data_IF_229055618253
#
_entry.id   IF_229055618253
#
_cell.length_a   1.000
_cell.length_b   1.000
_cell.length_c   1.000
_cell.angle_alpha   90.00
_cell.angle_beta   90.00
_cell.angle_gamma   90.00
#
_symmetry.space_group_name_H-M   'P 1'
#
loop_
_entity.id
_entity.type
_entity.pdbx_description
1 polymer ?
#
# COMPACT_ATOMS: atom_id res chain seq x y z
N UNK A 1 4.46 -23.22 8.42
CA UNK A 1 4.43 -21.97 8.95
C UNK A 1 4.33 -20.55 7.91
N UNK A 2 2.95 -20.63 6.96
CA UNK A 2 2.97 -19.39 6.02
C UNK A 2 3.16 -17.99 6.71
N UNK A 3 4.06 -17.24 6.79
CA UNK A 3 4.64 -15.55 7.43
C UNK A 3 3.36 -15.10 7.07
N UNK A 4 3.09 -14.25 7.87
CA UNK A 4 2.03 -13.21 8.22
C UNK A 4 2.13 -11.98 8.35
N UNK A 5 1.84 -10.98 8.20
CA UNK A 5 2.22 -9.58 8.22
C UNK A 5 1.22 -9.24 9.27
N UNK A 6 1.73 -8.50 9.98
CA UNK A 6 0.50 -7.82 11.38
C UNK A 6 0.11 -6.36 11.43
N UNK A 7 -0.55 -6.50 12.12
CA UNK A 7 -1.24 -5.08 11.92
C UNK A 7 -0.26 -3.62 12.46
N UNK A 8 1.19 -4.15 12.38
CA UNK A 8 2.03 -2.87 12.60
C UNK A 8 3.02 -2.93 11.06
N UNK A 9 2.60 -3.17 10.36
CA UNK A 9 2.77 -2.78 8.86
C UNK A 9 2.48 -1.29 8.62
N UNK A 10 3.26 -1.03 8.42
CA UNK A 10 3.76 0.43 7.73
C UNK A 10 3.31 1.21 6.30
N UNK A 11 3.03 -0.19 5.60
CA UNK A 11 2.87 0.49 3.96
C UNK A 11 4.19 0.92 3.01
N UNK A 12 5.09 0.84 3.85
CA UNK A 12 6.87 0.87 2.67
C UNK A 12 6.79 0.27 1.65
N UNK A 13 5.97 -0.77 1.22
CA UNK A 13 6.24 -1.69 0.05
C UNK A 13 7.43 -2.82 -0.08
N UNK A 14 8.78 -2.31 0.83
CA UNK A 14 9.99 -3.34 0.68
C UNK A 14 9.54 -4.62 0.85
N UNK A 15 8.34 -4.97 1.18
CA UNK A 15 8.90 -6.77 1.26
C UNK A 15 8.11 -7.82 -0.10
N UNK A 16 7.74 -6.89 -1.11
CA UNK A 16 6.59 -6.97 -2.00
C UNK A 16 7.29 -7.81 -3.12
N UNK A 17 8.78 -6.77 -3.50
CA UNK A 17 9.82 -7.13 -4.95
C UNK A 17 10.84 -8.56 -4.19
N UNK A 18 11.19 -8.46 -2.81
CA UNK A 18 11.99 -9.61 -2.42
C UNK A 18 10.95 -10.90 -2.03
N UNK A 19 9.81 -11.10 -2.57
CA UNK A 19 9.23 -12.21 -2.46
C UNK A 19 9.13 -13.31 -4.03
N UNK A 20 10.24 -14.20 -3.28
CA UNK A 20 10.26 -15.13 -4.89
C UNK A 20 9.13 -16.14 -5.51
N UNK A 21 8.44 -15.92 -4.94
CA UNK A 21 6.71 -16.48 -5.10
C UNK A 21 5.68 -15.37 -5.79
N UNK A 22 6.15 -14.07 -5.36
CA UNK A 22 5.23 -13.12 -5.83
C UNK A 22 3.50 -13.38 -4.47
N UNK A 23 3.83 -13.94 -3.25
CA UNK A 23 3.13 -14.34 -2.69
C UNK A 23 2.70 -12.45 -1.44
N UNK A 24 3.36 -11.36 -1.38
CA UNK A 24 2.88 -10.38 -0.83
C UNK A 24 2.01 -9.51 -2.10
N UNK A 25 0.96 -8.75 -1.29
CA UNK A 25 0.18 -7.74 -2.01
C UNK A 25 -0.20 -6.56 -1.17
N UNK A 26 -0.10 -5.68 -1.64
CA UNK A 26 -1.02 -4.18 -1.21
C UNK A 26 -1.88 -4.90 -0.76
N UNK A 27 -2.52 -4.11 0.48
CA UNK A 27 -4.14 -3.91 0.94
C UNK A 27 -5.29 -3.46 -0.06
N UNK A 28 -6.18 -4.24 -0.29
CA UNK A 28 -7.33 -4.26 -1.21
C UNK A 28 -6.76 -4.38 -2.84
N UNK A 29 -5.48 -4.72 -3.08
CA UNK A 29 -5.27 -5.48 -4.18
C UNK A 29 -6.07 -6.80 -4.45
N UNK A 30 -6.67 -7.45 -5.62
CA UNK A 30 -6.57 -8.96 -5.52
C UNK A 30 -5.58 -9.30 -5.99
N UNK A 31 -5.04 -10.80 -5.67
CA UNK A 31 -4.39 -11.73 -6.03
C UNK A 31 -4.84 -12.81 -7.14
N UNK A 32 -4.03 -13.65 -7.94
CA UNK A 32 -4.04 -14.82 -8.54
C UNK A 32 -3.63 -16.05 -8.49
N UNK A 33 -3.68 -17.03 -8.36
CA UNK A 33 -3.22 -18.18 -8.31
C UNK A 33 -3.95 -19.69 -9.36
N UNK A 34 -3.26 -20.07 -10.12
CA UNK A 34 -3.83 -21.21 -10.74
C UNK A 34 -4.81 -20.53 -12.24
N UNK A 35 -4.62 -19.58 -12.43
CA UNK A 35 -5.54 -18.61 -13.26
C UNK A 35 -7.16 -18.11 -12.88
N UNK A 36 -6.94 -17.98 -11.36
CA UNK A 36 -7.87 -17.47 -10.50
C UNK A 36 -7.65 -16.63 -10.32
N UNK A 37 -8.86 -15.20 -10.66
CA UNK A 37 -8.89 -14.12 -9.27
C UNK A 37 -9.26 -14.42 -8.06
N UNK A 38 -8.59 -13.48 -6.77
CA UNK A 38 -9.34 -13.98 -5.50
C UNK A 38 -9.65 -12.25 -4.61
N UNK A 39 -10.38 -12.22 -4.11
CA UNK A 39 -10.45 -11.14 -3.01
C UNK A 39 -9.42 -10.84 -2.06
N UNK A 40 -8.98 -9.37 -2.24
CA UNK A 40 -7.59 -9.52 -0.87
C UNK A 40 -8.46 -9.88 0.47
N UNK A 41 -6.67 -10.66 1.03
CA UNK A 41 -7.01 -10.73 2.30
C UNK A 41 -7.31 -9.68 3.12
N UNK A 42 -6.31 -8.59 3.24
CA UNK A 42 -6.55 -7.57 3.76
C UNK A 42 -6.66 -6.08 2.69
N UNK A 43 -7.20 -4.67 3.20
CA UNK A 43 -8.01 -3.97 2.30
C UNK A 43 -6.52 -2.72 2.93
N UNK A 44 -6.75 -2.92 4.27
CA UNK A 44 -5.71 -1.68 5.35
C UNK A 44 -4.34 -1.40 5.31
N UNK A 45 -3.68 -2.99 5.10
CA UNK A 45 -2.30 -3.50 4.83
C UNK A 45 -2.00 -4.58 3.84
N UNK A 46 -0.40 -4.49 3.68
CA UNK A 46 0.28 -5.48 2.89
C UNK A 46 -0.37 -6.78 3.73
N UNK A 47 -0.60 -7.61 3.16
CA UNK A 47 -0.85 -9.42 3.05
C UNK A 47 0.22 -10.39 2.47
N UNK A 48 0.37 -11.06 2.60
CA UNK A 48 0.59 -12.88 1.84
C UNK A 48 -0.34 -13.70 1.99
N UNK A 49 -0.57 -14.26 0.91
CA UNK A 49 -1.09 -15.02 0.17
C UNK A 49 -0.15 -16.36 0.91
N UNK A 50 -1.04 -17.34 1.85
CA UNK A 50 -0.48 -18.00 3.02
C UNK A 50 0.00 -19.70 1.28
N UNK A 51 -1.17 -19.25 0.64
CA UNK A 51 -0.61 -20.51 -0.69
C UNK A 51 0.34 -20.81 -1.31
N UNK A 52 0.47 -19.35 -1.57
CA UNK A 52 2.06 -19.07 -2.52
C UNK A 52 3.32 -18.62 -1.41
N UNK A 53 3.23 -18.45 0.27
CA UNK A 53 4.09 -18.41 1.09
C UNK A 53 4.87 -19.80 1.32
N UNK A 54 5.81 -19.65 0.63
CA UNK A 54 6.85 -21.13 1.12
C UNK A 54 8.00 -20.58 2.05
N UNK A 55 7.86 -19.92 2.91
CA UNK A 55 8.78 -19.16 3.95
C UNK A 55 10.06 -19.18 3.35
N UNK A 56 10.38 -18.82 2.13
CA UNK A 56 11.67 -18.89 1.26
C UNK A 56 12.57 -19.57 1.13
N UNK A 57 11.69 -21.16 1.26
CA UNK A 57 12.39 -22.66 1.94
C UNK A 57 12.47 -22.94 0.11
N UNK A 58 13.76 -23.38 -0.17
CA UNK A 58 14.48 -23.64 -1.56
C UNK A 58 15.04 -22.64 -2.55
N UNK A 59 14.64 -21.44 -1.34
CA UNK A 59 15.22 -19.71 -2.30
C UNK A 59 16.34 -19.51 -1.09
N UNK A 60 16.05 -19.04 0.20
CA UNK A 60 16.92 -18.59 1.42
C UNK A 60 16.52 -19.28 2.69
N UNK A 61 17.89 -19.19 3.68
CA UNK A 61 17.89 -19.75 4.82
C UNK A 61 17.02 -18.80 5.59
N UNK A 62 16.21 -17.60 5.19
CA UNK A 62 15.81 -17.22 5.91
C UNK A 62 14.44 -16.58 5.14
N UNK A 63 13.54 -15.59 5.70
CA UNK A 63 12.45 -14.84 5.00
C UNK A 63 13.19 -13.19 4.34
N UNK A 64 13.26 -13.81 3.17
CA UNK A 64 13.75 -12.14 3.03
C UNK A 64 12.55 -11.29 3.43
N UNK A 65 11.11 -10.88 3.34
CA UNK A 65 10.37 -10.07 3.69
C UNK A 65 10.70 -9.86 5.22
N UNK A 66 11.26 -11.15 5.59
CA UNK A 66 11.84 -10.36 7.58
C UNK A 66 12.65 -9.41 7.30
N UNK A 67 13.29 -9.50 6.39
CA UNK A 67 15.12 -9.13 6.32
C UNK A 67 15.05 -7.66 6.29
N UNK A 68 13.81 -7.32 5.36
CA UNK A 68 13.64 -6.53 4.92
C UNK A 68 12.59 -5.25 5.73
N UNK A 69 12.11 -5.65 6.53
CA UNK A 69 10.68 -5.34 7.35
C UNK A 69 11.80 -4.28 8.45
N UNK A 70 11.30 -2.87 7.83
CA UNK A 70 11.65 -1.83 8.63
C UNK A 70 11.24 -1.54 10.46
N UNK A 71 10.16 -2.64 10.46
CA UNK A 71 9.14 -2.89 11.86
C UNK A 71 9.07 -3.65 11.84
N UNK A 72 9.58 -5.20 11.76
CA UNK A 72 9.78 -6.71 12.44
C UNK A 72 7.98 -6.88 11.99
N UNK A 73 7.29 -6.89 11.26
CA UNK A 73 5.63 -7.31 11.10
C UNK A 73 5.78 -8.25 10.09
N UNK A 74 6.82 -8.49 9.93
CA UNK A 74 6.71 -10.07 8.78
C UNK A 74 6.80 -11.31 9.83
N UNK A 75 6.04 -12.09 10.36
CA UNK A 75 6.30 -12.73 10.93
C UNK A 75 5.35 -14.53 10.81
N UNK A 76 6.38 -15.33 11.74
CA UNK A 76 5.69 -17.09 10.93
C UNK A 76 4.39 -16.90 11.38
N UNK A 77 2.91 -17.61 11.13
CA UNK A 77 1.95 -17.31 11.51
C UNK A 77 1.41 -18.94 12.51
N UNK A 78 1.68 -18.70 13.61
CA UNK A 78 0.95 -19.90 14.53
C UNK A 78 -0.11 -20.92 14.23
N UNK A 79 -1.23 -19.95 13.31
CA UNK A 79 -2.29 -20.66 12.91
C UNK A 79 -2.39 -21.70 12.12
N UNK A 80 -1.04 -21.48 11.05
CA UNK A 80 -0.80 -22.05 9.90
C UNK A 80 0.52 -23.43 9.79
N UNK A 81 0.85 -23.81 10.56
CA UNK A 81 2.24 -24.52 11.23
C UNK A 81 2.32 -25.84 10.07
N UNK A 82 3.16 -25.74 8.92
CA UNK A 82 3.62 -26.62 8.00
C UNK A 82 5.06 -26.93 8.44
N UNK A 83 5.60 -28.26 7.50
CA UNK A 83 7.01 -28.58 7.61
C UNK A 83 7.27 -27.97 6.53
N UNK A 84 8.96 -28.31 6.42
CA UNK A 84 10.15 -27.77 5.46
C UNK A 84 9.83 -28.41 4.03
N UNK A 85 9.64 -29.83 4.42
CA UNK A 85 9.44 -30.74 2.92
C UNK A 85 7.65 -30.26 1.90
N UNK A 86 6.88 -29.43 2.97
CA UNK A 86 5.53 -28.89 2.41
C UNK A 86 5.66 -28.15 1.92
N UNK A 87 6.78 -27.25 2.02
CA UNK A 87 6.82 -25.63 1.76
C UNK A 87 7.86 -25.99 0.37
N UNK A 88 8.90 -26.75 0.52
CA UNK A 88 9.54 -27.61 -0.53
C UNK A 88 8.39 -27.86 -1.71
N UNK A 89 7.98 -28.73 -1.50
CA UNK A 89 6.70 -29.09 -2.46
C UNK A 89 5.30 -28.29 -3.14
N UNK A 90 5.12 -26.93 -2.70
CA UNK A 90 4.74 -25.75 -2.61
C UNK A 90 5.89 -25.34 -3.68
N UNK A 91 7.25 -24.81 -3.44
CA UNK A 91 8.03 -24.16 -4.05
C UNK A 91 8.37 -24.28 -5.44
N UNK A 92 8.37 -25.95 -5.56
CA UNK A 92 8.70 -26.92 -6.83
C UNK A 92 6.86 -26.58 -7.38
N UNK A 93 5.75 -26.66 -7.01
CA UNK A 93 4.44 -26.70 -7.74
C UNK A 93 4.85 -25.17 -8.49
N UNK A 94 5.24 -24.20 -7.63
CA UNK A 94 5.23 -22.31 -8.29
C UNK A 94 5.95 -22.23 -9.38
N UNK A 95 7.06 -23.27 -9.05
CA UNK A 95 8.64 -22.91 -9.96
C UNK A 95 9.10 -24.01 -10.84
N UNK A 96 8.43 -24.79 -11.79
CA UNK A 96 8.69 -25.86 -12.09
C UNK A 96 9.68 -26.16 -13.01
N UNK A 97 10.54 -25.02 -13.30
CA UNK A 97 11.57 -24.37 -14.08
C UNK A 97 12.72 -24.22 -13.16
N UNK A 98 12.68 -24.28 -11.73
CA UNK A 98 13.46 -24.23 -11.31
C UNK A 98 13.86 -25.40 -10.10
N UNK A 99 15.09 -25.98 -10.76
CA UNK A 99 15.54 -27.07 -10.23
C UNK A 99 16.33 -27.01 -8.47
N UNK A 100 15.77 -27.11 -7.59
CA UNK A 100 16.22 -27.73 -6.20
C UNK A 100 16.97 -28.82 -5.69
N UNK A 101 18.25 -28.38 -5.18
CA UNK A 101 19.00 -29.40 -5.03
C UNK A 101 18.45 -30.03 -3.39
N UNK A 102 19.45 -30.96 -3.24
CA UNK A 102 19.24 -31.71 -2.20
C UNK A 102 19.31 -30.97 -0.59
N UNK A 103 20.18 -29.96 -0.91
CA UNK A 103 21.36 -29.02 0.10
C UNK A 103 20.55 -27.83 0.18
N UNK A 104 19.01 -27.86 -0.03
CA UNK A 104 18.49 -26.23 -0.47
C UNK A 104 18.96 -25.30 1.13
N UNK A 105 18.94 -23.88 0.70
CA UNK A 105 18.16 -23.21 1.82
C UNK A 105 16.81 -23.46 2.39
N UNK A 106 17.40 -23.15 4.25
CA UNK A 106 15.79 -23.49 4.47
C UNK A 106 16.54 -23.27 5.84
N UNK A 107 15.62 -22.02 6.73
CA UNK A 107 15.38 -21.44 8.24
C UNK A 107 15.22 -22.72 9.15
N UNK A 108 14.98 -23.89 8.71
CA UNK A 108 14.51 -25.06 9.85
C UNK A 108 16.33 -25.68 9.80
N UNK A 109 17.39 -25.29 9.06
CA UNK A 109 18.58 -26.11 9.09
C UNK A 109 19.36 -25.08 10.06
N UNK A 110 19.47 -25.49 11.06
CA UNK A 110 20.09 -24.33 12.31
C UNK A 110 21.92 -24.43 12.31
N UNK A 111 22.35 -24.90 11.08
CA UNK A 111 23.65 -24.48 11.53
C UNK A 111 24.21 -23.97 10.01
N UNK A 112 24.76 -22.49 9.99
CA UNK A 112 25.38 -21.69 8.86
C UNK A 112 26.25 -23.01 8.22
N UNK A 113 26.27 -23.15 7.30
CA UNK A 113 27.07 -23.77 5.93
C UNK A 113 27.39 -22.81 5.53
N UNK A 114 28.83 -22.28 5.33
CA UNK A 114 29.54 -21.54 4.78
C UNK A 114 28.91 -20.72 3.69
N UNK A 115 28.69 -18.93 3.06
CA UNK A 115 27.98 -18.37 2.44
C UNK A 115 29.24 -18.83 0.98
N UNK A 116 28.55 -19.14 0.15
CA UNK A 116 28.69 -19.24 -1.51
C UNK A 116 27.92 -18.53 -2.39
N UNK A 117 28.02 -16.97 -2.54
CA UNK A 117 27.65 -16.30 -3.14
C UNK A 117 27.76 -16.91 -4.43
N UNK A 118 26.43 -17.09 -5.25
CA UNK A 118 26.44 -17.28 -6.38
C UNK A 118 27.01 -16.75 -7.87
N UNK A 119 28.04 -16.91 -7.92
CA UNK A 119 28.54 -15.95 -9.11
C UNK A 119 27.52 -15.85 -10.51
N UNK A 120 27.78 -14.91 -10.71
CA UNK A 120 27.58 -15.00 -12.09
C UNK A 120 27.90 -15.86 -13.39
N UNK A 121 27.30 -16.71 -14.18
CA UNK A 121 27.81 -17.35 -14.92
C UNK A 121 26.74 -17.34 -15.89
N UNK A 122 28.08 -16.57 -17.14
CA UNK A 122 27.01 -16.10 -18.73
C UNK A 122 26.84 -17.47 -19.30
N UNK A 123 25.30 -17.46 -20.26
CA UNK A 123 24.99 -17.78 -20.95
C UNK A 123 25.70 -18.44 -22.19
N UNK A 124 25.62 -19.52 -23.01
CA UNK A 124 26.37 -19.95 -23.81
C UNK A 124 25.95 -19.56 -25.47
N UNK A 125 26.67 -19.20 -26.25
CA UNK A 125 26.34 -18.25 -27.53
C UNK A 125 25.96 -18.30 -28.40
N UNK A 126 24.90 -17.76 -29.61
CA UNK A 126 24.61 -17.52 -30.72
C UNK A 126 23.53 -18.49 -31.51
N UNK A 127 22.79 -18.14 -31.75
CA UNK A 127 22.05 -18.32 -33.27
C UNK A 127 21.10 -16.77 -33.87
N UNK A 128 22.06 -15.87 -34.72
CA UNK A 128 21.06 -14.87 -35.07
C UNK A 128 19.80 -15.08 -36.46
N UNK A 129 19.14 -14.40 -36.29
CA UNK A 129 17.86 -14.29 -37.97
C UNK A 129 16.71 -13.61 -36.86
N UNK A 130 15.83 -12.44 -36.99
CA UNK A 130 16.22 -11.42 -37.68
C UNK A 130 14.73 -10.32 -37.31
N UNK A 131 14.15 -9.54 -38.42
CA UNK A 131 14.22 -8.34 -37.12
C UNK A 131 12.75 -7.84 -37.07
N UNK A 132 12.68 -6.74 -35.95
CA UNK A 132 11.31 -6.27 -35.50
C UNK A 132 11.00 -5.57 -36.19
N UNK A 133 9.38 -5.66 -35.77
CA UNK A 133 8.64 -4.12 -36.55
C UNK A 133 8.78 -2.86 -35.83
N UNK A 134 8.93 -2.02 -36.82
CA UNK A 134 8.94 -0.51 -35.99
C UNK A 134 7.63 -0.30 -35.48
N UNK A 135 8.63 0.41 -33.54
CA UNK A 135 7.27 0.89 -33.10
C UNK A 135 5.96 1.79 -33.22
N UNK A 136 5.05 1.64 -33.31
CA UNK A 136 4.42 2.50 -33.71
C UNK A 136 4.40 3.98 -32.76
N UNK A 137 3.70 4.78 -32.86
CA UNK A 137 3.86 6.55 -32.64
C UNK A 137 3.88 6.07 -30.64
N UNK A 138 4.44 7.06 -29.98
CA UNK A 138 3.71 7.31 -28.83
C UNK A 138 1.87 7.24 -28.61
N UNK A 139 1.68 6.72 -28.09
CA UNK A 139 0.01 6.81 -27.78
C UNK A 139 0.68 8.63 -26.51
N UNK A 140 -0.11 9.22 -27.05
CA UNK A 140 0.14 10.65 -26.11
C UNK A 140 0.03 10.09 -24.61
N UNK A 141 0.88 10.72 -24.03
CA UNK A 141 0.69 10.70 -22.47
C UNK A 141 -0.40 10.68 -21.81
N UNK A 142 -1.38 9.37 -21.10
CA UNK A 142 -2.66 9.65 -20.34
C UNK A 142 -2.23 10.67 -19.48
N UNK A 143 -2.49 11.87 -19.70
CA UNK A 143 -2.33 12.92 -18.50
C UNK A 143 -3.25 12.36 -17.36
N UNK A 144 -2.15 12.35 -16.05
CA UNK A 144 -2.31 11.39 -15.14
C UNK A 144 -4.05 11.69 -14.59
N UNK A 145 -4.55 10.86 -14.53
CA UNK A 145 -5.66 10.93 -14.44
C UNK A 145 -6.36 11.55 -12.60
N UNK A 146 -7.15 12.52 -12.30
CA UNK A 146 -6.79 13.81 -11.83
C UNK A 146 -6.60 12.72 -10.14
N UNK A 147 -5.66 12.47 -9.22
CA UNK A 147 -5.03 11.86 -8.43
C UNK A 147 -6.79 11.92 -7.32
N UNK A 148 -7.15 10.77 -7.01
CA UNK A 148 -8.78 10.82 -6.50
C UNK A 148 -7.66 11.27 -4.68
N UNK A 149 -8.85 12.32 -4.43
CA UNK A 149 -8.74 12.89 -3.34
C UNK A 149 -8.61 11.81 -2.12
N UNK A 150 -7.27 11.29 -1.26
CA UNK A 150 -6.61 10.65 -0.99
C UNK A 150 -7.33 10.93 0.58
N UNK A 151 -8.36 10.15 0.70
CA UNK A 151 -9.04 10.25 2.09
C UNK A 151 -8.01 9.83 3.40
N UNK A 152 -7.38 11.02 4.08
CA UNK A 152 -6.84 10.88 5.24
C UNK A 152 -5.36 10.77 4.97
N UNK A 153 -5.02 11.34 3.51
CA UNK A 153 -3.19 11.05 3.24
C UNK A 153 -2.07 11.92 4.07
N UNK A 154 -1.99 11.27 5.10
CA UNK A 154 -1.14 12.22 6.07
C UNK A 154 0.28 13.12 5.59
N UNK A 155 -0.18 14.43 5.68
CA UNK A 155 0.94 15.39 5.08
C UNK A 155 2.21 14.64 5.35
N UNK A 156 3.35 14.65 4.41
CA UNK A 156 4.62 14.51 4.53
C UNK A 156 5.59 15.41 5.65
N UNK A 157 6.02 15.15 6.60
CA UNK A 157 6.39 15.43 8.08
C UNK A 157 7.53 16.67 7.39
N UNK A 158 7.95 17.84 7.85
CA UNK A 158 9.05 18.37 7.65
C UNK A 158 10.35 18.37 7.07
N UNK A 159 10.79 16.93 7.64
CA UNK A 159 11.83 16.46 7.30
C UNK A 159 11.59 15.74 6.15
N UNK A 160 10.61 15.38 5.66
CA UNK A 160 10.02 14.58 4.39
C UNK A 160 10.40 15.36 2.88
N UNK A 161 10.42 16.55 3.10
CA UNK A 161 10.34 17.68 2.01
C UNK A 161 11.48 17.95 0.90
N UNK A 162 11.97 17.17 -0.09
CA UNK A 162 12.82 17.63 -1.48
C UNK A 162 12.97 18.99 -1.51
N UNK A 163 14.14 19.77 -1.09
CA UNK A 163 14.04 20.85 -1.51
C UNK A 163 15.15 21.32 -2.98
N UNK A 164 14.50 21.79 -3.79
CA UNK A 164 14.98 22.15 -5.24
C UNK A 164 16.32 23.58 -4.75
N UNK A 165 17.57 23.15 -5.22
CA UNK A 165 18.85 23.88 -5.14
C UNK A 165 19.34 24.61 -6.48
N UNK A 166 18.88 25.36 -6.76
CA UNK A 166 19.99 25.93 -8.07
C UNK A 166 21.49 26.15 -7.69
N UNK A 167 22.11 25.63 -8.54
CA UNK A 167 23.27 25.71 -8.07
C UNK A 167 23.65 27.32 -9.07
N UNK A 168 25.18 27.77 -8.47
CA UNK A 168 25.45 29.23 -9.12
C UNK A 168 26.62 29.15 -10.11
N UNK A 169 26.94 28.31 -10.57
CA UNK A 169 28.16 28.02 -11.58
C UNK A 169 27.49 27.51 -12.32
N UNK A 170 26.47 26.57 -12.70
CA UNK A 170 26.34 25.82 -13.82
C UNK A 170 24.77 25.99 -14.12
N UNK A 171 23.77 27.11 -13.08
CA UNK A 171 22.46 27.46 -13.40
C UNK A 171 21.74 25.60 -13.33
N UNK A 172 22.69 24.41 -13.23
CA UNK A 172 21.64 23.22 -12.67
C UNK A 172 21.10 23.05 -11.86
N UNK A 173 19.96 22.51 -11.65
CA UNK A 173 18.62 22.20 -10.53
C UNK A 173 19.06 20.59 -10.31
N UNK A 174 19.19 20.57 -8.74
CA UNK A 174 19.34 19.24 -8.06
C UNK A 174 18.43 19.65 -6.37
N UNK A 175 17.77 18.01 -6.06
CA UNK A 175 17.30 18.39 -5.18
C UNK A 175 17.83 17.87 -4.06
N UNK A 176 17.89 17.79 -2.81
CA UNK A 176 18.28 17.59 -1.17
C UNK A 176 17.10 17.63 -0.07
N UNK A 177 16.81 16.54 0.32
CA UNK A 177 15.90 16.16 1.86
C UNK A 177 16.20 17.23 2.83
N UNK A 178 14.95 17.81 3.22
CA UNK A 178 14.74 18.96 4.43
C UNK A 178 15.70 18.49 5.13
N UNK A 179 15.97 17.18 6.09
CA UNK A 179 16.00 16.35 6.75
C UNK A 179 18.09 16.41 6.79
N UNK A 180 18.62 16.54 5.83
CA UNK A 180 19.67 16.80 5.34
C UNK A 180 20.63 18.01 5.45
N UNK A 181 19.49 19.07 5.04
CA UNK A 181 19.60 20.35 4.87
C UNK A 181 20.11 21.15 5.88
N UNK A 182 21.35 20.78 6.60
CA UNK A 182 21.30 21.33 7.86
C UNK A 182 22.34 22.34 7.76
N UNK A 183 22.85 23.82 8.88
CA UNK A 183 23.59 24.89 8.39
C UNK A 183 25.27 23.82 8.48
N UNK A 184 25.88 24.10 7.59
CA UNK A 184 27.34 23.98 7.84
C UNK A 184 27.85 22.62 7.15
N UNK A 185 26.66 21.77 6.82
CA UNK A 185 26.91 20.44 5.65
C UNK A 185 27.20 20.91 4.27
N UNK A 186 28.16 20.12 3.36
CA UNK A 186 28.54 21.30 2.48
C UNK A 186 27.84 19.91 1.43
N UNK A 187 27.37 20.08 0.50
CA UNK A 187 26.61 20.12 -0.18
C UNK A 187 27.48 20.14 -1.93
N UNK A 188 27.62 19.15 -2.98
CA UNK A 188 28.19 19.10 -4.05
C UNK A 188 27.16 19.01 -5.36
N UNK A 189 27.69 20.45 -6.07
CA UNK A 189 26.54 19.75 -7.26
C UNK A 189 26.38 18.60 -8.34
N UNK A 190 25.83 17.87 -8.41
CA UNK A 190 25.74 17.09 -9.78
C UNK A 190 27.12 16.94 -11.01
N UNK A 191 25.93 18.39 -11.65
CA UNK A 191 26.36 18.79 -12.74
C UNK A 191 27.90 19.26 -13.05
N UNK A 192 28.31 20.41 -12.04
CA UNK A 192 29.35 20.84 -12.11
C UNK A 192 30.40 20.43 -11.05
N UNK A 193 30.32 19.44 -9.81
CA UNK A 193 30.82 19.63 -8.36
C UNK A 193 31.06 20.55 -7.70
N UNK A 194 30.73 21.96 -8.47
CA UNK A 194 30.36 22.95 -7.41
C UNK A 194 30.02 22.84 -5.91
N UNK A 195 30.85 23.45 -4.83
CA UNK A 195 30.36 23.61 -3.00
C UNK A 195 29.39 24.44 -2.33
N UNK A 196 28.09 23.82 -2.21
CA UNK A 196 26.99 24.65 -1.48
C UNK A 196 26.93 24.30 -0.27
N UNK A 197 27.05 25.39 0.61
CA UNK A 197 27.17 24.76 2.10
C UNK A 197 25.66 26.34 2.58
N UNK A 198 24.59 25.25 2.84
CA UNK A 198 23.53 26.03 3.57
C UNK A 198 23.81 27.00 4.96
N UNK A 199 23.38 28.76 5.02
CA UNK A 199 23.16 28.79 5.91
C UNK A 199 22.66 28.84 6.72
N UNK A 200 22.82 29.50 8.41
CA UNK A 200 21.40 29.22 9.04
C UNK A 200 20.17 30.03 8.65
N UNK A 201 20.77 31.47 7.89
CA UNK A 201 19.71 32.09 6.93
C UNK A 201 18.65 31.46 6.69
N UNK A 202 19.46 30.83 5.37
CA UNK A 202 18.99 29.89 4.54
C UNK A 202 18.11 28.89 5.22
N UNK A 203 18.42 27.86 5.90
CA UNK A 203 17.91 27.30 6.66
C UNK A 203 16.41 27.70 7.25
N UNK A 204 16.41 28.39 8.45
CA UNK A 204 15.30 28.98 8.95
C UNK A 204 14.35 29.72 7.40
N UNK A 205 14.52 30.07 6.83
CA UNK A 205 13.59 30.91 6.13
C UNK A 205 12.95 29.64 5.11
N UNK A 206 14.15 28.37 4.82
CA UNK A 206 13.27 27.36 4.38
C UNK A 206 12.27 26.55 4.88
N UNK A 207 12.65 26.48 6.46
CA UNK A 207 12.19 25.63 7.61
C UNK A 207 10.25 26.41 7.75
N UNK A 208 10.62 27.79 7.87
CA UNK A 208 9.48 28.81 8.33
C UNK A 208 8.56 28.44 6.98
N UNK A 209 8.89 28.77 5.64
CA UNK A 209 7.86 28.60 4.13
C UNK A 209 7.48 27.09 4.10
N UNK A 210 8.08 26.24 4.82
CA UNK A 210 7.09 24.79 4.74
C UNK A 210 6.73 24.86 6.04
N UNK A 211 6.75 25.12 7.12
CA UNK A 211 5.72 25.14 8.17
C UNK A 211 4.26 25.80 7.95
N UNK A 212 4.64 27.37 7.65
CA UNK A 212 3.39 28.14 7.04
C UNK A 212 3.00 26.96 5.89
N UNK A 213 3.32 26.43 5.02
CA UNK A 213 2.88 25.91 3.85
C UNK A 213 2.14 24.78 4.56
N UNK A 214 2.55 23.93 5.58
CA UNK A 214 1.99 22.86 6.29
C UNK A 214 0.60 23.10 6.80
N UNK A 215 0.87 24.04 7.60
CA UNK A 215 -0.24 24.74 8.62
C UNK A 215 -1.18 25.71 7.72
N UNK A 216 -0.72 25.85 6.17
CA UNK A 216 -2.40 26.04 5.53
C UNK A 216 -3.31 25.42 5.19
N UNK A 217 -2.11 23.58 4.75
CA UNK A 217 -2.75 23.02 4.17
C UNK A 217 -3.52 21.85 5.30
N UNK A 218 -3.08 21.80 6.65
CA UNK A 218 -3.71 21.07 7.62
C UNK A 218 -5.28 22.33 7.67
N UNK A 219 -5.40 23.39 7.59
CA UNK A 219 -6.53 23.91 7.94
C UNK A 219 -7.55 24.04 6.97
N UNK A 220 -7.26 23.84 5.58
CA UNK A 220 -7.83 23.37 4.22
C UNK A 220 -7.84 22.07 4.87
N UNK A 221 -7.46 21.22 5.15
CA UNK A 221 -8.24 19.80 4.94
C UNK A 221 -9.11 19.52 6.14
N UNK A 222 -8.82 20.50 7.61
CA UNK A 222 -9.97 20.42 8.89
C UNK A 222 -11.36 21.37 8.39
N UNK A 223 -11.35 22.28 7.53
CA UNK A 223 -12.58 23.07 6.68
C UNK A 223 -13.00 22.01 6.21
N UNK A 224 -12.83 21.22 5.05
CA UNK A 224 -13.22 20.44 4.09
C UNK A 224 -13.53 18.95 4.98
N UNK A 225 -13.49 18.89 5.75
CA UNK A 225 -13.40 17.75 7.19
C UNK A 225 -14.98 17.78 7.70
N UNK A 226 -14.91 19.26 8.38
CA UNK A 226 -15.86 19.70 9.08
C UNK A 226 -17.28 20.03 8.08
N UNK A 227 -16.76 20.41 6.93
CA UNK A 227 -17.86 20.83 5.92
C UNK A 227 -18.24 19.52 5.49
N UNK A 228 -17.83 18.56 5.05
CA UNK A 228 -18.00 17.03 4.91
C UNK A 228 -19.09 16.62 5.91
N UNK A 229 -18.97 16.47 7.34
CA UNK A 229 -19.56 16.06 8.27
C UNK A 229 -20.85 16.74 8.64
N UNK A 230 -21.02 18.33 8.62
CA UNK A 230 -21.95 18.95 8.53
C UNK A 230 -22.90 18.64 7.12
N UNK A 231 -22.67 18.18 6.25
CA UNK A 231 -23.53 17.88 5.31
C UNK A 231 -24.17 16.50 5.25
N UNK A 232 -23.03 15.80 5.80
CA UNK A 232 -23.76 14.41 6.16
C UNK A 232 -24.78 14.52 7.42
N UNK A 233 -24.27 14.66 8.20
CA UNK A 233 -25.47 15.29 9.12
C UNK A 233 -26.63 15.50 9.22
N UNK A 234 -26.34 16.27 8.12
CA UNK A 234 -28.04 17.40 7.44
C UNK A 234 -28.62 16.30 6.56
N UNK A 235 -27.82 15.57 5.66
CA UNK A 235 -28.79 14.78 4.97
C UNK A 235 -29.07 13.31 5.96
N UNK A 236 -28.76 12.42 6.65
CA UNK A 236 -28.96 12.06 7.68
C UNK A 236 -30.53 12.51 8.27
N UNK A 237 -30.37 13.81 8.87
CA UNK A 237 -31.68 14.68 9.54
C UNK A 237 -32.63 14.43 8.28
N UNK A 238 -32.70 14.82 7.34
CA UNK A 238 -32.99 14.52 6.05
C UNK A 238 -34.17 13.76 6.09
N UNK A 239 -33.07 12.68 6.36
CA UNK A 239 -33.42 11.12 5.96
C UNK A 239 -34.54 10.33 7.06
N UNK A 240 -34.01 10.84 8.24
CA UNK A 240 -34.82 10.69 9.61
C UNK A 240 -36.75 11.05 9.43
N UNK A 241 -36.40 12.32 9.31
CA UNK A 241 -37.76 13.51 8.83
C UNK A 241 -38.61 12.45 7.87
N UNK A 242 -38.27 11.85 6.62
CA UNK A 242 -39.05 11.71 5.97
C UNK A 242 -39.05 10.20 6.14
N UNK A 243 -38.38 9.48 6.58
CA UNK A 243 -39.07 8.05 7.51
C UNK A 243 -40.49 8.22 8.27
N UNK A 244 -39.68 9.84 9.04
CA UNK A 244 -40.98 9.65 10.29
C UNK A 244 -42.05 9.80 9.77
N UNK A 245 -42.44 10.84 8.36
CA UNK A 245 -43.44 11.30 7.95
C UNK A 245 -44.16 9.88 6.78
N UNK A 246 -43.78 9.26 6.34
CA UNK A 246 -44.02 7.92 6.14
C UNK A 246 -44.60 6.84 6.71
N UNK A 247 -44.07 6.67 7.84
CA UNK A 247 -44.15 5.89 8.77
C UNK A 247 -45.60 6.38 9.46
N UNK A 248 -45.77 7.84 9.76
CA UNK A 248 -47.25 8.33 10.09
C UNK A 248 -48.29 8.06 8.89
N UNK A 249 -47.61 8.26 7.98
CA UNK A 249 -48.66 7.58 6.81
C UNK A 249 -49.09 6.48 6.41
N UNK A 250 -48.42 5.53 7.02
CA UNK A 250 -48.53 3.95 6.83
C UNK A 250 -49.58 4.13 8.43
N UNK A 251 -49.30 4.46 9.34
CA UNK A 251 -50.37 4.43 10.61
C UNK A 251 -51.91 4.80 10.15
N UNK A 252 -51.85 6.20 9.49
CA UNK A 252 -53.38 6.87 9.36
C UNK A 252 -53.91 5.91 8.50
N UNK A 253 -53.48 5.11 7.68
CA UNK A 253 -54.08 3.63 6.58
C UNK A 253 -54.76 2.83 7.65
N UNK A 254 -54.09 2.36 8.13
CA UNK A 254 -54.05 1.32 9.55
C UNK A 254 -54.99 1.81 10.62
N UNK A 255 -55.41 3.23 10.69
CA UNK A 255 -56.31 3.77 11.94
C UNK A 255 -57.75 3.56 10.94
N UNK A 256 -57.75 3.61 9.74
CA UNK A 256 -58.91 4.13 9.12
C UNK A 256 -59.63 2.65 8.35
N UNK A 257 -58.93 2.36 8.33
CA UNK A 257 -59.25 0.22 8.26
C UNK A 257 -60.63 0.13 9.64
N UNK A 258 -59.73 0.62 10.59
CA UNK A 258 -60.31 -0.42 12.19
C UNK A 258 -61.75 0.61 12.13
N UNK A 259 -61.97 1.87 12.26
CA UNK A 259 -63.00 2.48 12.43
C UNK A 259 -64.32 2.36 12.06
N UNK A 260 -63.88 1.48 10.75
CA UNK A 260 -64.91 1.15 9.36
C UNK A 260 -65.84 -0.24 9.90
N UNK A 261 -65.05 -1.32 10.68
CA UNK A 261 -65.76 -2.32 11.88
C UNK A 261 -65.99 -2.35 13.21
N UNK A 262 -66.15 -1.44 13.62
CA UNK A 262 -66.68 -1.12 14.77
C UNK A 262 -68.25 -0.91 15.16
N UNK A 263 -69.29 -0.54 14.44
CA UNK A 263 -70.74 0.19 14.74
C UNK A 263 -71.42 -0.78 14.85
N UNK A 264 -71.23 -2.35 13.60
CA UNK A 264 -72.62 -3.13 12.89
C UNK A 264 -72.79 -4.35 14.31
N UNK A 265 -72.23 -4.61 14.99
CA UNK A 265 -72.68 -5.83 16.50
C UNK A 265 -73.23 -6.04 17.67
N UNK A 266 -74.71 -4.48 17.42
CA UNK A 266 -74.83 -4.40 18.63
C UNK A 266 -76.96 -4.73 18.49
N UNK A 267 -77.31 -5.18 17.91
CA UNK A 267 -78.85 -4.72 17.63
C UNK A 267 -79.36 -6.18 17.20
N UNK A 268 -79.13 -7.32 17.87
CA UNK A 268 -79.72 -8.77 17.65
C UNK A 268 -79.92 -9.68 18.80
N UNK A 269 -80.31 -9.72 19.64
CA UNK A 269 -80.62 -10.63 20.75
C UNK A 269 -81.55 -10.08 21.49
N UNK A 270 -83.07 -10.30 21.12
CA UNK A 270 -84.05 -9.90 21.82
C UNK A 270 -85.22 -10.56 21.44
#
# INVERSE_FOLDING_TARGET
MATVITSECINCGACEPECPNTAIYQGGVEWELDGQTHAAISNDIFYIVPEKCTECVGFFDHEACAAVCPVDCCVPDPKIPESEAVLLERAKKLHPETSFAADFPSRFRKDGGAATAAPAADAPPAAASSPAPVPAAPRAAVEPAPAEPVPGGALPTLDDWEIPILCRECDGEYTVAFQYLRPGVVFYCPHCQASFVPTRTTYLEIATALERFQGRWERAFAAFEESRHRELAAFEERQRAELAEFEQRLRSFTHEGQTATGTARRRWFN
#
